data_IF_925738541760
#
_entry.id   IF_925738541760
#
_cell.length_a   1.000
_cell.length_b   1.000
_cell.length_c   1.000
_cell.angle_alpha   90.00
_cell.angle_beta   90.00
_cell.angle_gamma   90.00
#
_symmetry.space_group_name_H-M   'P 1'
#
loop_
_entity.id
_entity.type
_entity.pdbx_description
1 polymer ?
#
# COMPACT_ATOMS: atom_id res chain seq x y z
N UNK A 1 8.40 10.11 -5.72
CA UNK A 1 9.70 9.36 -5.17
C UNK A 1 9.16 9.41 -4.05
N UNK A 2 9.97 8.10 -3.40
CA UNK A 2 10.57 7.97 -2.14
C UNK A 2 11.74 7.52 -1.67
N UNK A 3 12.57 8.37 -1.16
CA UNK A 3 14.08 7.71 -0.30
C UNK A 3 13.80 7.22 0.95
N UNK A 4 14.55 6.16 1.18
CA UNK A 4 14.86 5.26 2.49
C UNK A 4 16.20 5.17 2.10
N UNK A 5 16.71 4.97 3.65
CA UNK A 5 17.70 4.07 4.36
C UNK A 5 17.30 3.02 5.26
N UNK A 6 18.21 1.96 5.11
CA UNK A 6 17.97 0.99 6.05
C UNK A 6 18.60 0.78 7.21
N UNK A 7 17.59 0.98 8.26
CA UNK A 7 18.09 1.54 9.36
C UNK A 7 18.79 0.18 10.28
N UNK A 8 18.49 -1.23 9.48
CA UNK A 8 19.07 -2.33 10.28
C UNK A 8 20.15 -2.55 10.05
N UNK A 9 20.44 -1.93 8.12
CA UNK A 9 21.78 -2.29 7.53
C UNK A 9 22.93 -0.93 8.74
N UNK A 10 22.08 -0.24 9.05
CA UNK A 10 23.09 1.04 9.74
C UNK A 10 23.23 1.07 10.87
N UNK A 11 22.66 0.36 11.86
CA UNK A 11 22.29 -0.37 12.94
C UNK A 11 24.28 -1.36 13.20
N UNK A 12 24.32 -1.99 12.22
CA UNK A 12 25.57 -2.55 11.95
C UNK A 12 26.53 -1.90 11.77
N UNK A 13 26.81 -0.51 11.26
CA UNK A 13 27.88 0.01 10.71
C UNK A 13 27.54 1.21 11.16
N UNK A 14 27.61 1.46 12.26
CA UNK A 14 27.47 2.93 13.08
C UNK A 14 28.59 3.77 12.55
N UNK A 15 29.69 3.89 12.36
CA UNK A 15 30.84 4.51 12.16
C UNK A 15 30.62 4.93 10.47
N UNK A 16 29.84 4.27 9.79
CA UNK A 16 29.42 4.54 7.99
C UNK A 16 28.73 5.26 8.40
N UNK A 17 28.53 6.31 7.02
CA UNK A 17 27.28 7.37 6.80
C UNK A 17 26.42 6.44 6.55
N UNK A 18 25.27 7.10 6.69
CA UNK A 18 23.98 6.47 6.20
C UNK A 18 23.61 6.76 4.56
N UNK A 19 23.10 5.79 4.29
CA UNK A 19 22.83 5.13 2.75
C UNK A 19 21.77 5.70 2.54
N UNK A 20 21.30 6.37 1.47
CA UNK A 20 19.88 6.75 1.18
C UNK A 20 20.00 6.24 -0.22
N UNK A 21 19.06 5.41 -0.35
CA UNK A 21 18.37 4.66 -1.51
C UNK A 21 17.13 5.06 -2.02
N UNK A 22 16.48 4.98 -3.38
CA UNK A 22 15.45 5.14 -3.52
C UNK A 22 14.12 4.02 -3.60
N UNK A 23 13.59 4.33 -3.00
CA UNK A 23 12.60 2.79 -2.66
C UNK A 23 11.77 3.11 -3.81
N UNK A 24 10.97 3.84 -4.17
CA UNK A 24 9.94 3.10 -5.18
C UNK A 24 9.84 4.96 -5.98
N UNK A 25 9.05 4.74 -7.05
CA UNK A 25 8.22 5.75 -7.76
C UNK A 25 7.10 5.55 -8.15
N UNK A 26 6.31 6.53 -7.48
CA UNK A 26 4.51 5.90 -7.53
C UNK A 26 4.03 5.10 -8.84
N UNK A 27 4.51 6.29 -10.03
CA UNK A 27 3.62 5.82 -11.39
C UNK A 27 4.73 4.36 -11.90
N UNK A 28 5.53 4.55 -11.24
CA UNK A 28 6.72 2.93 -11.95
C UNK A 28 5.82 2.19 -11.23
N UNK A 29 5.54 1.86 -9.51
CA UNK A 29 5.60 0.79 -8.44
C UNK A 29 3.88 0.32 -8.84
N UNK A 30 3.16 1.86 -9.25
CA UNK A 30 1.35 0.82 -9.38
C UNK A 30 1.05 0.89 -11.29
N UNK A 31 2.18 1.48 -11.81
CA UNK A 31 2.01 1.50 -13.39
C UNK A 31 0.95 2.53 -13.81
N UNK A 32 1.20 3.63 -13.27
CA UNK A 32 0.47 5.08 -13.30
C UNK A 32 0.96 5.83 -14.48
N UNK A 33 -0.05 6.35 -15.53
CA UNK A 33 0.41 6.83 -16.02
C UNK A 33 1.08 8.47 -15.73
N UNK A 34 -0.24 9.36 -14.76
CA UNK A 34 -0.56 10.54 -14.17
C UNK A 34 -1.37 10.24 -12.70
N UNK A 35 -0.87 11.05 -12.09
CA UNK A 35 -1.40 11.49 -10.84
C UNK A 35 -2.79 12.11 -11.02
N UNK A 36 -3.55 11.18 -11.21
CA UNK A 36 -5.03 12.50 -11.28
C UNK A 36 -6.39 11.93 -10.29
N UNK A 37 -7.31 12.31 -9.68
CA UNK A 37 -8.09 12.05 -8.80
C UNK A 37 -8.80 10.55 -10.00
N UNK A 38 -9.05 10.67 -11.20
CA UNK A 38 -9.63 9.63 -11.71
C UNK A 38 -8.99 8.39 -11.77
N UNK A 39 -7.69 8.46 -12.31
CA UNK A 39 -6.33 7.39 -11.72
C UNK A 39 -6.45 6.88 -10.62
N UNK A 40 -6.22 7.89 -9.38
CA UNK A 40 -6.02 7.51 -8.32
C UNK A 40 -7.78 6.40 -7.33
N UNK A 41 -8.62 7.07 -8.13
CA UNK A 41 -9.68 6.14 -7.60
C UNK A 41 -9.87 4.75 -8.31
N UNK A 42 -9.23 4.77 -9.72
CA UNK A 42 -9.02 2.89 -10.41
C UNK A 42 -8.23 2.86 -9.60
N UNK A 43 -7.02 2.53 -9.41
CA UNK A 43 -6.02 2.41 -8.39
C UNK A 43 -6.70 1.76 -7.33
N UNK A 44 -7.27 2.21 -6.17
CA UNK A 44 -8.16 2.09 -5.19
C UNK A 44 -9.36 1.00 -5.68
N UNK A 45 -10.10 0.76 -6.79
CA UNK A 45 -10.81 0.05 -7.06
C UNK A 45 -10.06 -1.27 -7.33
N UNK A 46 -8.83 -1.50 -8.34
CA UNK A 46 -8.06 -2.47 -8.46
C UNK A 46 -7.53 -3.10 -7.43
N UNK A 47 -7.25 -1.93 -6.27
CA UNK A 47 -6.89 -2.95 -4.94
C UNK A 47 -8.11 -4.16 -4.75
N UNK A 48 -8.90 -3.93 -4.72
CA UNK A 48 -10.22 -4.41 -3.84
C UNK A 48 -10.53 -6.15 -4.89
N UNK A 49 -9.73 -5.90 -5.66
CA UNK A 49 -9.92 -7.70 -6.81
C UNK A 49 -8.35 -7.81 -6.96
N UNK A 50 -7.57 -7.22 -7.06
CA UNK A 50 -5.73 -7.55 -7.32
C UNK A 50 -4.95 -7.64 -5.88
N UNK A 51 -4.48 -8.84 -5.49
CA UNK A 51 -4.03 -9.17 -4.71
C UNK A 51 -2.21 -8.84 -4.10
N UNK A 52 -1.55 -8.99 -5.45
CA UNK A 52 -0.52 -8.21 -5.75
C UNK A 52 -0.72 -6.88 -5.16
N UNK A 53 -1.31 -6.01 -6.07
CA UNK A 53 -1.69 -4.85 -5.65
C UNK A 53 -1.81 -4.13 -4.76
N UNK A 54 -2.29 -4.60 -3.92
CA UNK A 54 -2.95 -4.81 -2.38
C UNK A 54 -1.71 -4.95 -1.22
N UNK A 55 -1.28 -6.40 -1.78
CA UNK A 55 -0.09 -6.49 -0.68
C UNK A 55 1.33 -5.59 -0.97
N UNK A 56 1.55 -5.01 -2.31
CA UNK A 56 2.63 -4.31 -3.06
C UNK A 56 2.06 -2.53 -2.11
N UNK A 57 1.05 -2.15 -2.25
CA UNK A 57 0.76 -1.10 -1.44
C UNK A 57 0.70 -0.83 0.04
N UNK A 58 0.63 -2.47 0.67
CA UNK A 58 0.86 -2.61 2.22
C UNK A 58 2.68 -2.32 2.44
N UNK A 59 3.15 -3.48 1.52
CA UNK A 59 4.94 -3.44 2.01
C UNK A 59 5.48 -1.75 1.60
N UNK A 60 4.23 -1.01 0.52
CA UNK A 60 5.51 0.14 0.33
C UNK A 60 4.99 1.38 1.39
N UNK A 61 4.12 0.69 2.13
CA UNK A 61 3.50 1.99 2.80
C UNK A 61 3.70 1.91 4.26
N UNK A 62 4.64 0.40 4.24
CA UNK A 62 5.43 0.47 5.73
C UNK A 62 7.10 0.29 5.29
N UNK A 63 7.49 0.86 4.23
CA UNK A 63 8.94 1.25 3.09
C UNK A 63 9.19 0.18 3.23
N UNK A 64 8.85 -1.01 3.51
CA UNK A 64 9.23 -2.73 3.35
C UNK A 64 9.99 -3.13 4.54
N UNK A 65 9.77 -2.39 5.84
CA UNK A 65 10.14 -2.90 7.07
C UNK A 65 9.51 -4.10 7.01
N UNK A 66 10.53 -5.35 7.06
CA UNK A 66 10.34 -7.03 7.77
C UNK A 66 9.55 -7.01 8.58
N UNK A 67 9.58 -6.53 9.63
CA UNK A 67 8.80 -6.72 11.18
C UNK A 67 7.64 -6.20 10.99
N UNK A 68 7.17 -5.37 9.68
CA UNK A 68 5.48 -4.74 9.23
C UNK A 68 5.08 -5.49 8.62
N UNK A 69 5.89 -5.81 7.50
CA UNK A 69 5.43 -6.33 6.35
C UNK A 69 5.16 -8.07 6.01
N UNK A 70 6.08 -8.80 6.95
CA UNK A 70 6.04 -10.24 6.69
C UNK A 70 5.20 -10.96 7.16
N UNK A 71 3.84 -10.90 7.83
CA UNK A 71 2.46 -11.22 7.47
C UNK A 71 1.63 -11.22 6.46
N UNK A 72 2.34 -10.23 5.29
CA UNK A 72 1.15 -9.93 4.55
C UNK A 72 0.15 -8.79 5.05
N UNK A 73 -1.29 -8.55 4.14
CA UNK A 73 -1.76 -7.65 4.43
C UNK A 73 -3.45 -8.59 4.16
N UNK A 74 -3.98 -9.13 5.00
CA UNK A 74 -5.09 -9.76 4.91
C UNK A 74 -6.25 -9.09 4.63
N UNK A 75 -7.70 -9.83 4.79
CA UNK A 75 -8.85 -8.81 4.05
C UNK A 75 -8.85 -7.65 5.06
N UNK A 76 -8.21 -7.52 6.40
CA UNK A 76 -8.97 -6.74 7.42
C UNK A 76 -8.40 -5.56 7.01
N UNK A 77 -6.60 -5.72 7.21
CA UNK A 77 -5.82 -4.61 6.58
C UNK A 77 -5.79 -4.20 4.81
N UNK A 78 -6.84 -4.62 4.21
CA UNK A 78 -7.06 -4.45 2.77
C UNK A 78 -8.45 -3.26 2.77
N UNK A 79 -9.00 -3.55 3.65
CA UNK A 79 -10.48 -2.81 3.65
C UNK A 79 -9.92 -1.72 4.55
N UNK A 80 -9.19 -1.98 5.38
CA UNK A 80 -9.02 -0.68 6.21
C UNK A 80 -8.16 0.29 5.23
N UNK A 81 -7.11 -0.05 4.43
CA UNK A 81 -6.22 1.15 3.61
C UNK A 81 -7.07 1.77 2.38
N UNK A 82 -7.98 0.84 2.00
CA UNK A 82 -8.55 1.38 0.85
C UNK A 82 -9.99 2.57 1.64
N UNK A 83 -10.04 1.97 2.40
CA UNK A 83 -11.16 2.71 3.14
C UNK A 83 -10.58 4.23 3.60
N UNK A 84 -9.42 3.99 3.86
CA UNK A 84 -8.73 5.42 4.90
C UNK A 84 -8.38 5.99 3.27
N UNK A 85 -8.20 5.45 1.91
CA UNK A 85 -8.24 6.04 1.10
C UNK A 85 -9.30 7.10 0.51
N UNK A 86 -10.84 6.55 0.41
CA UNK A 86 -12.12 7.02 0.14
C UNK A 86 -12.27 8.08 1.41
N UNK A 87 -12.26 7.91 2.46
CA UNK A 87 -12.50 8.60 3.82
C UNK A 87 -11.85 10.02 4.05
N UNK A 88 -12.31 10.73 3.54
CA UNK A 88 -11.56 12.75 3.24
C UNK A 88 -12.19 13.17 4.89
N UNK A 89 -13.50 12.61 5.72
CA UNK A 89 -13.11 12.73 6.85
C UNK A 89 -14.39 11.77 7.56
N UNK A 90 -14.92 12.30 8.98
CA UNK A 90 -15.46 11.38 9.73
C UNK A 90 -16.68 11.17 9.43
N UNK A 91 -17.70 10.23 8.62
CA UNK A 91 -18.84 10.13 8.39
C UNK A 91 -18.98 9.95 6.99
N UNK A 92 -18.04 10.13 6.25
CA UNK A 92 -18.33 9.88 4.73
C UNK A 92 -17.84 8.73 4.25
N UNK A 93 -18.44 7.62 4.80
CA UNK A 93 -18.11 6.31 4.36
C UNK A 93 -18.73 5.26 3.45
N UNK A 94 -19.50 6.09 2.23
CA UNK A 94 -20.37 5.50 1.49
C UNK A 94 -19.27 5.05 0.06
N UNK A 95 -18.03 5.59 -0.44
CA UNK A 95 -17.04 4.90 -1.02
C UNK A 95 -16.65 3.54 -0.48
N UNK A 96 -16.30 3.93 1.13
CA UNK A 96 -15.80 2.59 1.62
C UNK A 96 -16.48 1.62 1.63
N UNK A 97 -17.93 1.74 1.66
CA UNK A 97 -19.06 0.58 1.61
C UNK A 97 -19.08 -0.24 0.18
N UNK A 98 -19.05 0.67 -0.79
CA UNK A 98 -18.79 0.02 -2.09
C UNK A 98 -17.77 -0.94 -2.22
N UNK A 99 -16.98 -0.29 -1.81
CA UNK A 99 -15.08 -1.00 -2.03
C UNK A 99 -15.40 -2.17 -0.40
N UNK A 100 -16.07 -2.22 0.27
CA UNK A 100 -16.40 -3.27 1.27
C UNK A 100 -17.24 -4.20 0.49
N UNK A 101 -18.40 -3.90 -0.71
CA UNK A 101 -19.10 -4.95 -1.10
C UNK A 101 -18.26 -5.39 -1.73
N UNK A 102 -17.18 -4.58 -2.83
CA UNK A 102 -16.49 -5.01 -3.70
C UNK A 102 -15.18 -6.32 -3.58
N UNK A 103 -14.82 -6.28 -2.31
CA UNK A 103 -13.84 -6.68 -1.77
C UNK A 103 -14.54 -7.74 -0.98
N UNK A 104 -15.88 -8.51 -0.74
CA UNK A 104 -16.51 -9.25 -0.42
C UNK A 104 -17.12 -10.12 -1.73
N UNK A 105 -17.26 -9.59 -2.53
CA UNK A 105 -17.73 -10.35 -3.92
C UNK A 105 -16.08 -11.06 -4.18
N UNK A 106 -14.66 -10.37 -4.42
CA UNK A 106 -13.51 -10.21 -5.22
C UNK A 106 -12.73 -11.02 -4.38
N UNK A 107 -13.07 -11.20 -2.90
CA UNK A 107 -11.58 -11.59 -2.25
C UNK A 107 -11.50 -12.97 -2.34
N UNK A 108 -10.32 -13.80 -3.13
CA UNK A 108 -9.90 -14.53 -3.53
C UNK A 108 -8.25 -14.83 -3.35
N UNK A 109 -7.96 -14.05 -2.62
CA UNK A 109 -6.59 -13.72 -1.88
C UNK A 109 -6.27 -14.92 -0.77
N UNK A 110 -5.60 -15.87 -1.09
CA UNK A 110 -4.62 -16.38 -0.14
C UNK A 110 -3.35 -16.27 0.12
N UNK A 111 -3.45 -15.42 1.20
CA UNK A 111 -1.98 -15.44 1.85
C UNK A 111 -1.41 -16.41 2.66
N UNK A 112 -0.55 -17.02 2.48
CA UNK A 112 0.54 -18.60 2.52
C UNK A 112 1.19 -17.08 3.93
#
# INVERSE_FOLDING_TARGET
EMWIYDISESNLHPNRPMRWFKLYSFTDAYKVDRITPHRMNELVQNMTRDCNLSNQYFRLKFRDAEVSTSKGCNRDCVTENVCYMVTPYYKHVDQCNLLKESLDINYNCNFQ
#
